data_IF_602514680794
#
_entry.id   IF_602514680794
#
_cell.length_a   1.000
_cell.length_b   1.000
_cell.length_c   1.000
_cell.angle_alpha   90.00
_cell.angle_beta   90.00
_cell.angle_gamma   90.00
#
_symmetry.space_group_name_H-M   'P 1'
#
loop_
_entity.id
_entity.type
_entity.pdbx_description
1 polymer ?
#
# COMPACT_ATOMS: atom_id res chain seq x y z
N UNK A 1 10.07 19.07 -4.68
CA UNK A 1 9.35 20.47 -5.12
C UNK A 1 7.65 19.51 -5.53
N UNK A 2 7.12 18.96 -6.21
CA UNK A 2 5.86 18.04 -5.93
C UNK A 2 5.73 17.22 -5.55
N UNK A 3 6.67 16.06 -5.30
CA UNK A 3 6.91 15.23 -4.49
C UNK A 3 6.52 15.91 -2.83
N UNK A 4 7.27 16.61 -2.34
CA UNK A 4 7.38 17.68 -1.06
C UNK A 4 5.79 17.51 -1.01
N UNK A 5 5.00 18.58 -1.86
CA UNK A 5 4.28 19.05 -1.67
C UNK A 5 2.88 18.10 -1.59
N UNK A 6 2.63 16.83 -2.09
CA UNK A 6 1.79 15.62 -1.65
C UNK A 6 2.23 15.17 -0.12
N UNK A 7 3.13 15.04 -0.20
CA UNK A 7 3.82 14.71 1.56
C UNK A 7 3.09 15.67 2.13
N UNK A 8 3.01 16.78 2.20
CA UNK A 8 3.13 17.59 3.02
C UNK A 8 1.47 17.79 3.44
N UNK A 9 0.43 17.59 1.97
CA UNK A 9 -0.87 17.60 2.01
C UNK A 9 -1.29 15.81 2.98
N UNK A 10 -0.46 14.92 2.72
CA UNK A 10 -1.20 13.48 3.22
C UNK A 10 -0.19 13.92 5.10
N UNK A 11 0.32 14.43 5.08
CA UNK A 11 0.79 15.06 6.47
C UNK A 11 -0.33 15.91 7.55
N UNK A 12 -0.41 17.10 7.09
CA UNK A 12 -1.40 17.73 7.01
C UNK A 12 -2.90 16.77 7.30
N UNK A 13 -3.33 15.92 6.27
CA UNK A 13 -4.18 15.57 6.34
C UNK A 13 -4.49 14.34 7.66
N UNK A 14 -3.63 13.57 7.67
CA UNK A 14 -3.41 13.12 9.30
C UNK A 14 -3.59 13.54 10.15
N UNK A 15 -2.33 14.67 10.41
CA UNK A 15 -2.96 15.86 11.74
C UNK A 15 -4.16 16.35 11.62
N UNK A 16 -4.90 16.75 10.96
CA UNK A 16 -6.18 17.34 10.53
C UNK A 16 -7.23 16.15 11.30
N UNK A 17 -7.13 14.81 10.45
CA UNK A 17 -7.88 14.31 10.98
C UNK A 17 -7.67 13.12 12.64
N UNK A 18 -6.67 13.41 13.46
CA UNK A 18 -6.31 12.16 13.99
C UNK A 18 -5.22 11.39 13.59
N UNK A 19 -4.40 10.55 14.18
CA UNK A 19 -4.21 9.53 13.38
C UNK A 19 -5.00 8.39 14.53
N UNK A 20 -4.83 8.16 15.53
CA UNK A 20 -6.00 7.58 16.08
C UNK A 20 -6.97 7.46 15.47
N UNK A 21 -7.63 8.25 14.74
CA UNK A 21 -8.90 7.97 14.12
C UNK A 21 -8.72 7.55 12.63
N UNK A 22 -7.44 7.01 11.84
CA UNK A 22 -7.14 6.33 11.14
C UNK A 22 -6.79 5.03 11.15
N UNK A 23 -7.58 4.33 10.22
CA UNK A 23 -7.08 2.62 10.60
C UNK A 23 -6.16 2.17 9.61
N UNK A 24 -6.13 3.39 8.09
CA UNK A 24 -5.07 2.57 6.82
C UNK A 24 -5.23 3.92 5.96
N UNK A 25 -4.05 3.81 5.31
CA UNK A 25 -3.52 4.24 3.86
C UNK A 25 -3.74 3.17 2.81
N UNK A 26 -4.17 3.13 1.83
CA UNK A 26 -4.90 2.17 0.35
C UNK A 26 -4.32 3.46 -0.36
N UNK A 27 -3.10 2.66 -1.14
CA UNK A 27 -2.88 3.42 -2.47
C UNK A 27 -2.23 2.06 -3.58
N UNK A 28 -2.33 2.11 -4.71
CA UNK A 28 -1.97 1.27 -6.27
C UNK A 28 -0.34 2.24 -6.34
N UNK A 29 0.62 1.00 -6.51
CA UNK A 29 1.51 1.69 -6.18
C UNK A 29 1.79 2.50 -8.20
N UNK A 30 1.02 2.24 -8.91
CA UNK A 30 0.39 3.23 -10.15
C UNK A 30 -0.43 3.02 -10.26
N UNK A 31 -1.54 4.16 -10.61
CA UNK A 31 -2.74 4.46 -10.29
C UNK A 31 -3.11 3.98 -11.88
N UNK A 32 -3.13 2.55 -12.44
CA UNK A 32 -3.65 2.38 -13.57
C UNK A 32 -5.19 2.81 -13.79
N UNK A 33 -6.21 2.64 -13.54
CA UNK A 33 -7.24 3.30 -14.06
C UNK A 33 -7.59 4.28 -13.99
N UNK A 34 -7.00 5.50 -13.33
CA UNK A 34 -6.63 6.17 -13.06
C UNK A 34 -5.83 7.32 -14.59
N UNK A 35 -5.65 6.68 -14.99
CA UNK A 35 -4.64 7.47 -16.51
C UNK A 35 -2.78 6.85 -16.56
N UNK A 36 -2.66 5.34 -15.73
CA UNK A 36 -1.70 5.31 -15.60
C UNK A 36 -0.37 6.12 -15.20
N UNK A 37 -1.21 6.81 -13.67
CA UNK A 37 -0.27 8.01 -13.11
C UNK A 37 1.13 6.56 -12.36
N UNK A 38 2.21 7.12 -12.57
CA UNK A 38 3.10 6.88 -11.90
C UNK A 38 3.85 8.34 -10.58
N UNK A 39 3.80 7.47 -9.39
CA UNK A 39 3.99 8.32 -8.57
C UNK A 39 5.42 8.97 -8.77
N UNK A 40 5.53 10.24 -8.20
CA UNK A 40 7.07 10.80 -8.29
C UNK A 40 7.95 10.14 -7.64
N UNK A 41 9.53 9.88 -7.41
CA UNK A 41 9.92 9.60 -6.58
C UNK A 41 9.97 9.62 -5.44
N UNK A 42 10.27 8.43 -4.94
CA UNK A 42 10.35 8.35 -3.26
C UNK A 42 8.78 8.91 -2.83
N UNK A 43 7.54 9.02 -3.55
CA UNK A 43 6.18 9.60 -2.73
C UNK A 43 6.20 8.45 -2.02
N UNK A 44 5.59 7.27 -2.52
CA UNK A 44 5.35 6.26 -1.74
C UNK A 44 5.92 5.85 -0.92
N UNK A 45 7.40 5.19 -0.67
CA UNK A 45 8.09 5.69 0.74
C UNK A 45 7.90 6.27 1.93
N UNK A 46 8.04 7.60 1.30
CA UNK A 46 7.86 8.81 2.45
C UNK A 46 6.05 8.66 2.76
N UNK A 47 5.06 8.05 2.22
CA UNK A 47 3.82 7.82 2.67
C UNK A 47 3.85 6.74 3.97
N UNK A 48 4.22 5.79 3.76
CA UNK A 48 5.08 4.56 4.57
C UNK A 48 5.26 5.11 5.16
N UNK A 49 6.74 5.77 5.90
CA UNK A 49 7.43 6.43 6.74
C UNK A 49 6.19 7.13 7.63
N UNK A 50 5.33 7.94 7.10
CA UNK A 50 4.48 8.83 7.96
C UNK A 50 3.61 7.63 8.47
N UNK A 51 3.04 6.70 7.67
CA UNK A 51 2.41 5.54 7.68
C UNK A 51 2.59 5.18 9.63
N UNK A 52 3.78 4.91 8.93
CA UNK A 52 4.43 3.68 10.28
C UNK A 52 4.83 4.70 11.59
N UNK A 53 4.76 5.72 11.23
CA UNK A 53 5.40 6.79 12.45
C UNK A 53 3.49 7.16 13.01
N UNK A 54 2.58 6.88 12.65
CA UNK A 54 1.55 7.07 13.13
C UNK A 54 0.36 5.94 13.60
N UNK A 55 1.05 4.36 13.36
CA UNK A 55 0.42 3.31 13.79
C UNK A 55 -0.87 3.23 12.56
N UNK A 56 -0.36 3.54 11.77
CA UNK A 56 -1.74 3.65 10.55
C UNK A 56 -1.26 2.33 9.34
N UNK A 57 -2.21 1.39 9.27
CA UNK A 57 -1.55 0.32 8.44
C UNK A 57 -1.27 0.94 6.91
N UNK A 58 -0.66 0.27 5.68
CA UNK A 58 -0.22 0.21 4.69
C UNK A 58 -1.08 -0.53 3.96
N UNK A 59 -1.62 -0.53 3.12
CA UNK A 59 -2.06 -1.27 2.16
C UNK A 59 -1.82 -0.79 0.74
N UNK A 60 -0.48 -1.66 -0.21
CA UNK A 60 -0.55 -1.61 -1.50
C UNK A 60 -1.58 -2.17 -2.14
N UNK A 61 -2.38 -1.48 -3.36
CA UNK A 61 -3.14 -1.94 -3.91
C UNK A 61 -2.97 -2.52 -5.34
N UNK A 62 -2.26 -4.00 -5.46
CA UNK A 62 -1.35 -4.42 -6.66
C UNK A 62 -2.52 -5.52 -7.20
N UNK A 63 -3.62 -4.76 -7.15
CA UNK A 63 -4.48 -5.83 -8.12
C UNK A 63 -4.21 -5.44 -9.56
N UNK A 64 -3.93 -4.50 -10.23
CA UNK A 64 -3.57 -4.30 -11.52
C UNK A 64 -1.60 -4.42 -11.74
N UNK A 65 -1.24 -4.36 -10.79
CA UNK A 65 0.70 -4.04 -10.79
C UNK A 65 1.18 -5.24 -10.61
N UNK A 66 0.39 -6.04 -9.52
CA UNK A 66 0.56 -7.81 -9.29
C UNK A 66 0.99 -8.40 -10.58
N UNK A 67 1.70 -9.71 -10.32
CA UNK A 67 1.87 -10.62 -11.20
C UNK A 67 2.33 -10.18 -12.47
N UNK A 68 3.52 -9.65 -12.68
CA UNK A 68 4.35 -9.24 -13.52
C UNK A 68 4.32 -7.79 -14.16
N UNK A 69 3.42 -7.02 -13.50
CA UNK A 69 2.81 -5.90 -14.73
C UNK A 69 3.99 -4.63 -14.77
N UNK A 70 4.70 -4.76 -13.86
CA UNK A 70 5.73 -3.90 -13.84
C UNK A 70 7.82 -4.65 -13.87
N UNK A 71 7.20 -5.67 -14.38
CA UNK A 71 8.75 -6.88 -14.29
C UNK A 71 8.41 -7.82 -13.28
N UNK A 72 8.05 -7.56 -12.24
CA UNK A 72 8.48 -7.99 -10.77
C UNK A 72 6.53 -8.56 -10.76
N UNK A 73 6.98 -9.67 -9.28
CA UNK A 73 5.65 -10.25 -8.65
C UNK A 73 4.73 -9.28 -7.96
N UNK A 74 5.53 -8.42 -7.49
CA UNK A 74 4.92 -7.46 -6.63
C UNK A 74 5.56 -6.20 -6.48
N UNK A 75 5.54 -4.97 -6.90
CA UNK A 75 5.95 -3.79 -7.69
C UNK A 75 6.07 -2.73 -6.17
N UNK A 76 5.64 -3.43 -5.18
CA UNK A 76 5.49 -2.36 -3.84
C UNK A 76 7.03 -2.79 -3.16
N UNK A 77 7.77 -4.10 -3.00
CA UNK A 77 8.84 -4.20 -2.58
C UNK A 77 9.82 -3.70 -3.98
N UNK A 78 10.01 -4.36 -4.86
CA UNK A 78 11.20 -4.82 -5.72
C UNK A 78 11.33 -3.02 -6.63
N UNK A 79 9.94 -2.63 -6.75
CA UNK A 79 10.14 -1.18 -7.60
C UNK A 79 9.99 0.02 -6.69
N UNK A 80 8.97 -0.05 -5.78
CA UNK A 80 9.37 1.05 -5.18
C UNK A 80 9.82 1.17 -3.82
N UNK A 81 9.93 -0.19 -3.09
CA UNK A 81 11.00 0.34 -1.59
C UNK A 81 10.23 0.06 -0.67
N UNK A 82 9.14 -0.56 -0.93
CA UNK A 82 8.16 -0.45 0.34
C UNK A 82 7.63 -1.95 1.08
N UNK A 83 7.53 -1.68 2.48
CA UNK A 83 7.09 -3.20 3.02
C UNK A 83 5.76 -2.58 3.51
N UNK A 84 5.00 -3.08 2.68
CA UNK A 84 3.31 -3.09 3.07
C UNK A 84 2.67 -4.00 4.24
N UNK A 85 1.82 -3.57 4.82
CA UNK A 85 1.34 -4.41 5.96
C UNK A 85 0.59 -5.28 5.28
N UNK A 86 -0.33 -4.77 4.34
CA UNK A 86 -1.11 -5.94 3.34
C UNK A 86 -1.01 -5.55 2.07
N UNK A 87 -1.32 -6.31 1.23
CA UNK A 87 -1.26 -6.50 -0.41
C UNK A 87 -2.40 -6.74 -0.82
N UNK A 88 -3.39 -6.31 -1.59
CA UNK A 88 -4.72 -6.73 -2.27
C UNK A 88 -3.85 -7.26 -3.60
N UNK A 89 -4.78 -8.31 -4.24
CA UNK A 89 -4.02 -8.70 -5.26
C UNK A 89 -5.37 -9.07 -6.11
N UNK A 90 -5.79 -9.91 -7.47
CA UNK A 90 -6.72 -10.13 -8.15
C UNK A 90 -5.49 -10.43 -9.48
N UNK A 91 -6.49 -10.14 -11.12
CA UNK A 91 -6.44 -10.16 -12.18
C UNK A 91 -5.43 -10.86 -12.75
N UNK A 92 -3.82 -10.97 -12.57
CA UNK A 92 -2.70 -11.36 -12.80
C UNK A 92 -3.00 -12.50 -12.51
N UNK A 93 -3.06 -12.62 -11.12
CA UNK A 93 -2.27 -14.49 -10.38
C UNK A 93 -3.24 -14.99 -11.03
N UNK A 94 -4.87 -15.09 -12.08
CA UNK A 94 -5.20 -16.25 -13.18
C UNK A 94 -4.93 -15.69 -14.44
N UNK A 95 -4.56 -14.70 -14.56
CA UNK A 95 -4.61 -13.77 -16.13
C UNK A 95 -5.78 -14.19 -16.39
N UNK A 96 -6.63 -13.42 -16.03
CA UNK A 96 -7.89 -13.71 -16.04
C UNK A 96 -8.75 -15.17 -16.67
N UNK A 97 -8.11 -15.87 -16.24
CA UNK A 97 -8.81 -17.63 -16.54
C UNK A 97 -10.12 -17.64 -15.92
N UNK A 98 -9.89 -17.61 -14.49
CA UNK A 98 -10.94 -17.48 -13.53
C UNK A 98 -11.24 -16.28 -12.38
N UNK A 99 -12.59 -16.10 -12.10
CA UNK A 99 -12.25 -15.48 -10.89
C UNK A 99 -11.30 -15.75 -9.84
N UNK A 100 -10.36 -14.87 -9.21
CA UNK A 100 -9.75 -14.87 -8.00
C UNK A 100 -9.16 -13.47 -7.81
N UNK A 101 -9.10 -13.62 -6.62
CA UNK A 101 -8.65 -12.10 -5.73
C UNK A 101 -8.24 -12.31 -4.19
N UNK A 102 -7.13 -12.19 -3.26
CA UNK A 102 -7.15 -12.32 -2.44
C UNK A 102 -6.18 -11.14 -1.13
N UNK A 103 -5.93 -11.51 -0.03
CA UNK A 103 -5.18 -10.08 0.19
C UNK A 103 -4.08 -11.03 1.28
N UNK A 104 -2.62 -10.56 0.75
CA UNK A 104 -1.81 -10.90 1.68
C UNK A 104 -0.96 -10.09 2.96
N UNK A 105 -1.14 -10.82 3.83
CA UNK A 105 -1.13 -10.36 5.22
C UNK A 105 0.38 -10.07 5.79
N UNK A 106 1.10 -9.31 6.11
CA UNK A 106 1.90 -9.15 6.95
C UNK A 106 2.45 -10.16 7.90
N UNK A 107 3.73 -10.90 8.07
CA UNK A 107 3.79 -11.57 9.53
C UNK A 107 4.02 -11.03 10.10
N UNK A 108 4.23 -9.24 10.70
CA UNK A 108 4.52 -8.81 11.46
C UNK A 108 3.00 -8.42 12.01
N UNK A 109 1.90 -8.14 11.14
CA UNK A 109 0.40 -7.84 11.68
C UNK A 109 -0.63 -8.93 11.98
N UNK A 110 0.07 -10.19 11.14
CA UNK A 110 -0.65 -11.73 11.72
C UNK A 110 -0.37 -11.68 12.99
N UNK A 111 1.18 -11.32 13.22
CA UNK A 111 1.05 -12.12 14.61
C UNK A 111 0.66 -11.40 16.05
N UNK A 112 0.65 -9.68 15.42
CA UNK A 112 -0.42 -8.87 16.48
C UNK A 112 -1.68 -9.30 16.69
N UNK A 113 -1.97 -9.44 15.75
CA UNK A 113 -3.68 -10.04 15.53
C UNK A 113 -4.00 -11.31 16.06
N UNK A 114 -2.83 -12.56 16.39
CA UNK A 114 -3.04 -13.79 16.94
C UNK A 114 -2.58 -13.46 18.62
N UNK A 115 -1.61 -12.20 18.79
CA UNK A 115 -1.84 -11.66 20.61
C UNK A 115 -3.06 -11.37 21.00
N UNK A 116 -3.96 -10.29 19.70
CA UNK A 116 -4.63 -9.70 20.39
C UNK A 116 -6.44 -10.58 20.73
N UNK A 117 -6.27 -11.83 19.77
CA UNK A 117 -7.30 -12.75 19.71
C UNK A 117 -7.40 -13.94 21.06
N UNK A 118 -6.24 -13.90 21.97
CA UNK A 118 -5.55 -14.62 23.18
C UNK A 118 -6.10 -14.00 24.02
N UNK A 119 -7.28 -13.86 25.17
CA UNK A 119 -7.72 -13.66 26.38
C UNK A 119 -6.43 -13.66 27.43
#
# INVERSE_FOLDING_TARGET
AFTDFLVVQFRDAVARIGADRIGAFVGEPVQASGGVIVPPDGYLRRIREICRENDILYISDEVVTGFGRLGHVFASGDVFDIDPDMITFAKGITSGYFPLGGVIISERLLEQLRRSNHP
#
